data_IF_823056721774
#
_entry.id   IF_823056721774
#
_cell.length_a   1.000
_cell.length_b   1.000
_cell.length_c   1.000
_cell.angle_alpha   90.00
_cell.angle_beta   90.00
_cell.angle_gamma   90.00
#
_symmetry.space_group_name_H-M   'P 1'
#
loop_
_entity.id
_entity.type
_entity.pdbx_description
1 polymer ?
#
# COMPACT_ATOMS: atom_id res chain seq x y z
N UNK A 1 1.56 -23.26 -5.76
CA UNK A 1 1.68 -22.41 -5.88
C UNK A 1 0.83 -20.89 -5.75
N UNK A 2 -0.12 -21.51 -6.52
CA UNK A 2 -1.77 -20.55 -6.72
C UNK A 2 -2.25 -20.27 -5.77
N UNK A 3 -2.29 -21.44 -4.62
CA UNK A 3 -3.07 -21.38 -3.47
C UNK A 3 -2.83 -20.59 -1.77
N UNK A 4 -1.41 -20.31 -2.10
CA UNK A 4 -1.20 -19.76 -0.90
C UNK A 4 -1.25 -18.09 -0.70
N UNK A 5 -1.28 -17.30 -2.16
CA UNK A 5 -1.50 -16.30 -2.07
C UNK A 5 -3.39 -16.13 -1.63
N UNK A 6 -4.00 -16.93 -1.93
CA UNK A 6 -5.78 -17.12 -2.15
C UNK A 6 -6.11 -17.30 -0.67
N UNK A 7 -5.29 -18.20 0.86
CA UNK A 7 -5.16 -18.25 1.82
C UNK A 7 -5.20 -16.94 2.24
N UNK A 8 -4.15 -15.89 1.83
CA UNK A 8 -3.53 -14.43 2.36
C UNK A 8 -4.32 -13.78 2.35
N UNK A 9 -5.70 -14.02 1.04
CA UNK A 9 -6.45 -13.27 0.23
C UNK A 9 -7.78 -13.42 1.30
N UNK A 10 -7.93 -14.69 1.96
CA UNK A 10 -9.16 -14.38 3.18
C UNK A 10 -9.06 -13.93 4.62
N UNK A 11 -7.67 -13.37 4.61
CA UNK A 11 -6.84 -13.40 6.28
C UNK A 11 -8.08 -11.94 6.91
N UNK A 12 -8.87 -11.76 7.56
CA UNK A 12 -9.19 -10.56 8.19
C UNK A 12 -8.10 -9.34 8.73
N UNK A 13 -6.88 -9.85 8.81
CA UNK A 13 -5.59 -8.77 8.83
C UNK A 13 -5.23 -8.45 7.34
N UNK A 14 -5.68 -8.50 6.73
CA UNK A 14 -5.02 -8.19 4.86
C UNK A 14 -5.59 -6.72 5.35
N UNK A 15 -5.14 -5.94 5.19
CA UNK A 15 -5.38 -4.52 4.71
C UNK A 15 -5.20 -3.76 3.39
N UNK A 16 -4.65 -3.95 2.78
CA UNK A 16 -4.62 -3.61 0.88
C UNK A 16 -3.45 -5.42 0.43
N UNK A 17 -3.89 -5.09 -0.59
CA UNK A 17 -3.12 -6.10 -1.31
C UNK A 17 -3.32 -5.53 -2.99
N UNK A 18 -1.32 -5.54 -3.42
CA UNK A 18 -1.31 -5.52 -4.81
C UNK A 18 -0.14 -6.39 -5.30
N UNK A 19 -0.68 -5.97 -6.52
CA UNK A 19 0.35 -7.45 -8.00
C UNK A 19 1.01 -6.87 -8.66
N UNK A 20 2.22 -6.76 -8.36
CA UNK A 20 3.30 -6.08 -9.36
C UNK A 20 3.22 -7.55 -10.58
N UNK A 21 2.80 -7.13 -11.92
CA UNK A 21 2.77 -8.02 -13.31
C UNK A 21 3.33 -7.24 -13.93
N UNK A 22 4.14 -8.34 -14.97
CA UNK A 22 4.86 -7.62 -16.12
C UNK A 22 3.65 -8.14 -17.21
N UNK A 23 1.99 -8.74 -16.98
CA UNK A 23 1.13 -8.52 -18.06
C UNK A 23 0.59 -6.71 -18.09
N UNK A 24 0.43 -6.55 -16.27
CA UNK A 24 0.21 -5.02 -16.41
C UNK A 24 1.11 -4.09 -16.30
N UNK A 25 1.81 -3.51 -17.08
CA UNK A 25 3.03 -2.74 -16.65
C UNK A 25 2.99 -1.55 -15.76
N UNK A 26 1.79 -0.91 -15.77
CA UNK A 26 1.33 0.11 -14.87
C UNK A 26 1.25 -0.26 -13.39
N UNK A 27 1.57 -1.79 -13.10
CA UNK A 27 1.23 -2.15 -11.83
C UNK A 27 2.34 -2.57 -11.39
N UNK A 28 4.12 -2.00 -12.19
CA UNK A 28 5.30 -1.65 -11.66
C UNK A 28 5.46 -0.57 -10.94
N UNK A 29 4.23 0.61 -11.42
CA UNK A 29 5.04 2.04 -11.19
C UNK A 29 4.26 2.47 -9.68
N UNK A 30 5.23 2.66 -8.61
CA UNK A 30 5.26 3.37 -7.77
C UNK A 30 3.93 3.83 -7.53
N UNK A 31 3.51 5.02 -8.53
CA UNK A 31 2.34 6.12 -8.36
C UNK A 31 1.04 5.13 -8.03
N UNK A 32 1.06 3.94 -9.27
CA UNK A 32 0.17 2.78 -9.29
C UNK A 32 -0.74 2.02 -7.63
N UNK A 33 0.99 1.50 -7.45
CA UNK A 33 0.77 0.76 -6.02
C UNK A 33 0.64 1.55 -4.98
N UNK A 34 1.00 2.71 -4.87
CA UNK A 34 0.23 4.09 -3.86
C UNK A 34 -1.36 4.03 -3.81
N UNK A 35 -1.59 4.58 -4.80
CA UNK A 35 -2.54 4.80 -5.24
C UNK A 35 -3.70 3.31 -4.68
N UNK A 36 -3.44 2.65 -4.83
CA UNK A 36 -4.05 1.58 -5.23
C UNK A 36 -4.19 0.61 -3.96
N UNK A 37 -3.22 0.83 -2.78
CA UNK A 37 -3.31 0.07 -1.46
C UNK A 37 -3.59 1.70 -0.36
N UNK A 38 -3.52 2.65 -1.11
CA UNK A 38 -4.79 4.46 -0.69
C UNK A 38 -5.77 3.79 -0.67
N UNK A 39 -6.59 3.95 -1.88
CA UNK A 39 -7.72 2.93 -2.31
C UNK A 39 -8.55 2.43 -1.14
N UNK A 40 -7.54 1.17 -1.03
CA UNK A 40 -8.25 -0.21 -0.17
C UNK A 40 -8.34 0.08 1.24
N UNK A 41 -7.30 0.80 1.65
CA UNK A 41 -6.98 1.24 3.02
C UNK A 41 -8.66 2.32 3.43
N UNK A 42 -8.73 3.05 2.77
CA UNK A 42 -10.06 3.97 2.80
C UNK A 42 -11.24 2.92 3.11
N UNK A 43 -11.41 2.49 1.77
CA UNK A 43 -12.60 1.44 1.74
C UNK A 43 -12.69 0.54 3.11
N UNK A 44 -11.65 0.28 4.06
CA UNK A 44 -11.24 -0.21 5.13
C UNK A 44 -11.98 0.30 6.09
N UNK A 45 -11.13 1.28 6.88
CA UNK A 45 -11.18 2.36 7.31
C UNK A 45 -12.04 3.47 7.23
N UNK A 46 -13.27 3.34 7.48
CA UNK A 46 -14.52 4.57 7.44
C UNK A 46 -14.43 6.11 7.40
N UNK A 47 -13.26 6.05 8.62
CA UNK A 47 -12.70 7.43 8.88
C UNK A 47 -11.30 8.08 8.47
N UNK A 48 -10.70 7.04 7.32
CA UNK A 48 -9.08 7.49 7.26
C UNK A 48 -9.84 8.51 5.62
N UNK A 49 -9.16 9.11 6.04
CA UNK A 49 -9.01 10.70 5.10
C UNK A 49 -7.36 10.78 4.26
N UNK A 50 -7.28 10.64 3.45
CA UNK A 50 -5.75 10.09 2.34
C UNK A 50 -6.21 11.52 1.30
N UNK A 51 -5.01 12.49 1.56
CA UNK A 51 -4.71 13.17 0.52
C UNK A 51 -5.19 13.11 -1.16
N UNK A 52 -5.85 13.68 -2.03
CA UNK A 52 -5.30 13.51 -3.27
C UNK A 52 -4.41 13.95 -4.05
N UNK A 53 -3.77 13.32 -3.67
CA UNK A 53 -1.90 13.31 -4.89
C UNK A 53 -2.13 13.79 -6.49
N UNK A 54 -1.38 14.45 -6.84
CA UNK A 54 -1.08 14.21 -8.05
C UNK A 54 -0.61 13.32 -8.54
N UNK A 55 -0.53 12.90 -9.74
CA UNK A 55 0.76 12.24 -10.33
C UNK A 55 1.59 12.64 -10.53
N UNK A 56 1.95 13.64 -10.86
CA UNK A 56 3.23 14.53 -11.06
C UNK A 56 4.37 14.07 -9.40
N UNK A 57 3.04 14.64 -8.09
CA UNK A 57 3.65 14.57 -6.84
C UNK A 57 3.84 13.41 -6.83
N UNK A 58 3.21 12.18 -6.93
CA UNK A 58 3.65 10.64 -6.62
C UNK A 58 4.87 10.37 -7.07
N UNK A 59 5.58 11.03 -8.50
CA UNK A 59 6.42 10.52 -9.37
C UNK A 59 7.53 11.45 -8.49
N UNK A 60 7.43 12.43 -8.46
CA UNK A 60 8.65 13.53 -8.20
C UNK A 60 9.13 13.46 -6.37
N UNK A 61 8.20 13.07 -5.57
CA UNK A 61 7.96 13.12 -4.27
C UNK A 61 7.71 12.06 -3.91
N UNK A 62 8.08 10.53 -3.83
CA UNK A 62 7.29 9.69 -3.39
C UNK A 62 7.64 9.14 -2.07
N UNK A 63 8.63 9.66 -1.06
CA UNK A 63 9.38 9.64 -0.44
C UNK A 63 7.82 10.25 1.17
N UNK A 64 7.65 11.65 -0.11
CA UNK A 64 6.70 12.80 0.50
C UNK A 64 5.40 12.34 0.19
N UNK A 65 4.92 11.11 -0.57
CA UNK A 65 3.90 10.75 -1.05
C UNK A 65 3.54 9.65 -0.22
N UNK A 66 4.98 8.70 -0.04
CA UNK A 66 4.58 7.79 1.18
C UNK A 66 4.21 8.06 2.82
N UNK A 67 4.60 9.29 3.03
CA UNK A 67 4.44 9.84 4.02
C UNK A 67 2.95 10.52 4.59
N UNK A 68 2.57 10.98 3.37
CA UNK A 68 0.85 11.62 3.04
C UNK A 68 -0.29 10.52 2.91
N UNK A 69 0.13 9.47 2.50
CA UNK A 69 -0.80 8.27 2.04
C UNK A 69 -1.18 7.63 2.59
N UNK A 70 -0.03 6.80 3.68
CA UNK A 70 0.24 5.71 3.73
C UNK A 70 0.50 6.19 5.92
N UNK A 71 1.45 6.81 5.64
CA UNK A 71 2.12 6.78 7.43
C UNK A 71 0.93 7.66 8.10
N UNK A 72 1.06 8.86 7.75
CA UNK A 72 -0.28 10.41 8.62
C UNK A 72 -1.37 9.66 8.70
N UNK A 73 -2.07 9.29 7.78
CA UNK A 73 -3.47 8.82 7.64
C UNK A 73 -3.62 7.21 8.07
N UNK A 74 -2.48 6.30 8.57
CA UNK A 74 -2.44 5.21 9.48
C UNK A 74 -2.35 5.45 11.00
N UNK A 75 -1.74 6.27 11.01
CA UNK A 75 -1.17 6.83 12.43
C UNK A 75 -2.30 7.55 13.07
N UNK A 76 -3.23 8.30 12.72
CA UNK A 76 -4.38 8.93 12.99
C UNK A 76 -5.51 7.66 13.40
N UNK A 77 -4.87 6.91 13.15
CA UNK A 77 -6.29 5.76 13.03
C UNK A 77 -6.45 5.08 14.65
N UNK A 78 -7.21 4.80 15.60
CA UNK A 78 -6.97 4.10 16.04
C UNK A 78 -6.17 2.88 16.33
N UNK A 79 -5.34 2.33 17.18
CA UNK A 79 -4.15 1.50 16.93
C UNK A 79 -5.67 0.03 17.42
N UNK A 80 -5.05 -0.74 16.16
CA UNK A 80 -6.09 -1.81 16.01
C UNK A 80 -5.67 -2.89 16.79
N UNK A 81 -6.71 -4.07 17.31
CA UNK A 81 -6.90 -4.94 18.19
C UNK A 81 -6.05 -6.33 17.65
N UNK A 82 -5.46 -6.50 16.82
CA UNK A 82 -4.57 -7.33 16.36
C UNK A 82 -3.36 -6.81 14.78
N UNK A 83 -2.20 -6.71 14.65
CA UNK A 83 -1.66 -6.92 13.76
C UNK A 83 -2.43 -7.19 12.39
N UNK A 84 -2.01 -6.05 11.40
CA UNK A 84 -2.38 -5.77 10.11
C UNK A 84 -1.57 -5.79 8.79
N UNK A 85 -1.50 -6.02 8.26
CA UNK A 85 -0.99 -6.41 7.15
C UNK A 85 -0.92 -6.07 5.78
N UNK A 86 -0.13 -5.54 4.65
CA UNK A 86 -0.13 -5.31 3.17
C UNK A 86 0.37 -6.34 2.40
N UNK A 87 -0.28 -7.10 1.93
CA UNK A 87 0.33 -7.34 0.91
C UNK A 87 0.80 -7.14 -0.87
N UNK A 88 2.42 -7.46 -1.06
CA UNK A 88 2.63 -6.94 -2.24
C UNK A 88 3.48 -8.21 -2.75
N UNK A 89 2.86 -8.63 -4.08
CA UNK A 89 3.42 -9.43 -4.82
C UNK A 89 4.09 -9.42 -6.12
N UNK A 90 5.31 -9.65 -6.14
CA UNK A 90 5.85 -9.37 -7.27
C UNK A 90 7.15 -8.45 -7.51
N UNK A 91 7.54 -7.42 -6.63
CA UNK A 91 7.70 -6.51 -6.11
C UNK A 91 9.24 -6.64 -6.78
N UNK A 92 9.88 -5.61 -8.10
CA UNK A 92 10.85 -5.45 -8.24
C UNK A 92 12.12 -4.75 -7.52
N UNK A 93 13.35 -4.59 -7.57
CA UNK A 93 14.17 -3.70 -6.95
C UNK A 93 13.77 -1.97 -6.77
N UNK A 94 12.91 -1.42 -7.35
CA UNK A 94 12.53 -0.04 -7.67
C UNK A 94 11.66 0.00 -6.32
N UNK A 95 10.62 -0.76 -6.01
CA UNK A 95 9.68 -0.89 -5.19
C UNK A 95 9.87 -1.32 -3.73
N UNK A 96 11.20 -1.84 -3.60
CA UNK A 96 11.42 -2.43 -2.40
C UNK A 96 12.15 -1.36 -1.65
N UNK A 97 12.69 -0.23 -1.87
CA UNK A 97 13.09 0.70 -0.64
C UNK A 97 11.83 1.40 -0.61
N UNK A 98 10.83 1.32 -1.21
CA UNK A 98 9.35 2.01 -0.59
C UNK A 98 8.57 1.22 0.51
N UNK A 99 8.89 -0.11 0.25
CA UNK A 99 8.30 -0.74 1.32
C UNK A 99 9.45 -0.99 2.38
N UNK A 100 10.43 -0.68 2.29
CA UNK A 100 11.41 -0.76 3.47
C UNK A 100 10.81 0.54 3.98
N UNK A 101 10.94 1.43 3.12
CA UNK A 101 10.75 2.91 3.92
C UNK A 101 9.08 2.33 4.98
N UNK A 102 8.09 2.15 4.15
CA UNK A 102 7.15 1.95 4.98
C UNK A 102 6.70 1.10 6.11
N UNK A 103 7.53 0.22 6.14
CA UNK A 103 7.77 -0.55 7.12
C UNK A 103 8.47 -0.45 8.03
N UNK A 104 8.66 0.91 8.45
CA UNK A 104 9.88 2.02 9.19
C UNK A 104 8.81 2.56 10.13
N UNK A 105 7.81 2.87 9.75
CA UNK A 105 7.00 3.59 10.41
C UNK A 105 5.28 3.04 10.85
N UNK A 106 5.39 1.75 10.75
CA UNK A 106 4.08 1.23 10.73
C UNK A 106 4.35 -0.17 11.74
#
# INVERSE_FOLDING_TARGET
MIEYWRQLESEPQLAAVHYCSPLYPESLEIATLLRNIANQLVLRFPNLVVPNLTSVTLIAHQVDAVEHLMVKPLLSLPRPKSPLFILIDGCDNDILPLVALVSTFV
#
